data_IF_058291758120
#
_entry.id   IF_058291758120
#
_cell.length_a   1.000
_cell.length_b   1.000
_cell.length_c   1.000
_cell.angle_alpha   90.00
_cell.angle_beta   90.00
_cell.angle_gamma   90.00
#
_symmetry.space_group_name_H-M   'P 1'
#
loop_
_entity.id
_entity.type
_entity.pdbx_description
1 polymer ?
#
# COMPACT_ATOMS: atom_id res chain seq x y z
N UNK A 1 22.60 -4.82 -32.13
CA UNK A 1 22.29 -4.71 -30.77
C UNK A 1 21.46 -5.70 -30.00
N UNK A 2 21.23 -5.61 -28.86
CA UNK A 2 20.94 -6.66 -28.55
C UNK A 2 19.19 -5.75 -27.92
N UNK A 3 18.32 -6.63 -28.35
CA UNK A 3 16.93 -6.17 -27.97
C UNK A 3 16.44 -5.45 -26.77
N UNK A 4 15.04 -4.62 -26.52
CA UNK A 4 14.89 -4.69 -25.48
C UNK A 4 13.81 -5.46 -25.15
N UNK A 5 14.12 -5.77 -23.69
CA UNK A 5 13.12 -6.89 -23.22
C UNK A 5 12.41 -6.20 -22.00
N UNK A 6 11.41 -6.90 -21.40
CA UNK A 6 10.82 -6.91 -20.64
C UNK A 6 10.33 -8.86 -20.23
N UNK A 7 10.86 -8.94 -18.60
CA UNK A 7 10.49 -10.48 -18.32
C UNK A 7 9.82 -10.28 -16.84
N UNK A 8 8.94 -11.41 -16.71
CA UNK A 8 8.75 -11.52 -15.33
C UNK A 8 9.31 -13.39 -14.71
N UNK A 9 10.62 -13.27 -14.01
CA UNK A 9 10.51 -14.73 -13.01
C UNK A 9 9.86 -15.02 -11.93
N UNK A 10 9.15 -16.50 -11.84
CA UNK A 10 7.81 -16.00 -10.66
C UNK A 10 8.36 -17.70 -10.10
N UNK A 11 8.33 -17.55 -8.57
CA UNK A 11 8.62 -18.58 -8.00
C UNK A 11 7.47 -19.05 -7.04
N UNK A 12 6.62 -20.38 -7.22
CA UNK A 12 5.51 -20.76 -6.45
C UNK A 12 6.07 -21.62 -5.02
N UNK A 13 6.09 -22.01 -4.34
CA UNK A 13 6.28 -23.27 -3.26
C UNK A 13 7.71 -23.33 -3.23
N UNK A 14 8.51 -22.20 -3.41
CA UNK A 14 10.22 -22.57 -3.30
C UNK A 14 10.92 -23.18 -4.57
N UNK A 15 9.60 -23.16 -5.37
CA UNK A 15 10.37 -23.45 -6.97
C UNK A 15 10.00 -22.83 -8.24
N UNK A 16 10.99 -22.42 -8.98
CA UNK A 16 10.29 -21.58 -9.92
C UNK A 16 9.03 -22.34 -11.02
N UNK A 17 8.31 -21.70 -10.94
CA UNK A 17 6.65 -21.74 -11.59
C UNK A 17 7.02 -22.07 -13.10
N UNK A 18 7.45 -22.87 -14.07
CA UNK A 18 7.24 -23.07 -15.00
C UNK A 18 6.33 -22.99 -15.94
N UNK A 19 5.26 -23.31 -15.33
CA UNK A 19 3.64 -23.21 -16.18
C UNK A 19 3.99 -21.56 -15.90
N UNK A 20 3.48 -20.83 -15.31
CA UNK A 20 3.51 -19.25 -14.74
C UNK A 20 4.60 -18.69 -16.06
N UNK A 21 6.05 -18.98 -15.66
CA UNK A 21 7.09 -18.31 -16.50
C UNK A 21 6.52 -18.23 -17.96
N UNK A 22 6.07 -19.45 -18.78
CA UNK A 22 6.27 -19.81 -19.66
C UNK A 22 5.06 -19.64 -20.59
N UNK A 23 3.99 -19.87 -19.81
CA UNK A 23 2.67 -19.76 -20.77
C UNK A 23 1.85 -18.72 -19.87
N UNK A 24 2.37 -17.74 -18.87
CA UNK A 24 1.67 -16.27 -19.06
C UNK A 24 1.21 -15.51 -19.78
N UNK A 25 0.20 -14.88 -20.09
CA UNK A 25 -0.32 -14.53 -21.29
C UNK A 25 -0.80 -12.75 -20.30
N UNK A 26 -0.90 -12.58 -19.18
CA UNK A 26 -0.92 -11.25 -18.72
C UNK A 26 -0.36 -11.70 -16.97
N UNK A 27 0.23 -10.79 -16.38
CA UNK A 27 0.96 -10.37 -15.41
C UNK A 27 0.40 -8.54 -14.52
N UNK A 28 0.13 -8.92 -13.33
CA UNK A 28 -0.02 -7.27 -13.22
C UNK A 28 0.71 -7.21 -11.08
N UNK A 29 1.03 -6.75 -11.23
CA UNK A 29 1.67 -6.34 -9.77
C UNK A 29 1.08 -4.96 -9.20
N UNK A 30 0.25 -4.75 -8.39
CA UNK A 30 -0.33 -3.64 -7.70
C UNK A 30 0.65 -3.61 -6.40
N UNK A 31 1.01 -1.89 -5.87
CA UNK A 31 1.83 -1.29 -5.34
C UNK A 31 1.17 -0.49 -4.59
N UNK A 32 -0.02 -0.17 -3.71
CA UNK A 32 -0.13 0.74 -2.99
C UNK A 32 0.65 1.37 -1.52
N UNK A 33 0.55 2.26 -1.33
CA UNK A 33 1.24 3.34 -0.43
C UNK A 33 0.81 3.14 0.87
N UNK A 34 -0.13 2.16 1.04
CA UNK A 34 -1.04 2.30 2.58
C UNK A 34 -2.44 2.06 2.18
N UNK A 35 -2.85 1.17 3.59
CA UNK A 35 -4.57 0.85 3.31
C UNK A 35 -4.60 -0.36 2.81
N UNK A 36 -4.34 -0.82 1.59
CA UNK A 36 -4.17 -2.40 1.36
C UNK A 36 -2.47 -3.14 1.04
N UNK A 37 -2.76 -4.43 1.41
CA UNK A 37 -1.68 -5.25 1.13
C UNK A 37 -1.52 -5.05 -1.13
N UNK A 38 -0.33 -5.16 -1.19
CA UNK A 38 0.12 -5.37 -2.20
C UNK A 38 -0.29 -6.84 -3.40
N UNK A 39 -0.34 -7.07 -4.41
CA UNK A 39 -1.46 -7.65 -4.76
C UNK A 39 -0.61 -7.83 -6.05
N UNK A 40 -0.90 -9.72 -6.51
CA UNK A 40 -0.01 -10.23 -7.76
C UNK A 40 -1.25 -11.03 -8.50
N UNK A 41 -1.72 -10.46 -9.95
CA UNK A 41 -2.75 -10.95 -10.78
C UNK A 41 -2.11 -11.50 -11.84
N UNK A 42 -2.36 -13.05 -12.16
CA UNK A 42 -1.00 -13.72 -12.89
C UNK A 42 -2.45 -14.69 -13.67
N UNK A 43 -2.27 -14.18 -15.03
CA UNK A 43 -3.32 -15.02 -15.40
C UNK A 43 -2.49 -16.05 -16.82
N UNK A 44 -2.49 -17.12 -17.12
CA UNK A 44 -1.74 -17.95 -17.82
C UNK A 44 -2.82 -19.07 -19.14
N UNK A 45 -2.06 -19.07 -19.81
CA UNK A 45 -2.75 -20.34 -21.29
C UNK A 45 -2.14 -21.79 -20.94
N UNK A 46 -3.03 -22.81 -20.52
CA UNK A 46 -3.23 -23.94 -20.16
C UNK A 46 -3.24 -24.89 -21.86
N UNK A 47 -2.47 -25.01 -22.23
CA UNK A 47 -2.72 -26.15 -23.80
C UNK A 47 -3.14 -27.73 -23.06
N UNK A 48 -2.91 -28.38 -22.03
CA UNK A 48 -3.43 -29.47 -21.70
C UNK A 48 -4.38 -29.27 -20.46
N UNK A 49 -4.89 -30.41 -20.58
CA UNK A 49 -5.60 -30.48 -19.38
C UNK A 49 -4.57 -31.17 -17.79
N UNK A 50 -3.13 -30.97 -18.28
CA UNK A 50 -2.13 -31.77 -17.07
C UNK A 50 -2.32 -30.61 -16.17
N UNK A 51 -2.26 -29.20 -16.28
CA UNK A 51 -1.81 -28.48 -14.74
C UNK A 51 -3.41 -28.38 -14.15
N UNK A 52 -4.56 -29.25 -14.47
CA UNK A 52 -5.50 -29.70 -13.99
C UNK A 52 -5.42 -31.15 -13.01
N UNK A 53 -4.80 -32.07 -13.55
CA UNK A 53 -4.53 -33.25 -13.46
C UNK A 53 -3.00 -33.76 -12.83
N UNK A 54 -2.39 -32.35 -13.04
CA UNK A 54 -1.00 -33.00 -12.26
C UNK A 54 -0.14 -32.25 -11.45
N UNK A 55 -0.96 -31.14 -10.89
CA UNK A 55 -0.47 -30.25 -9.98
C UNK A 55 -1.42 -29.34 -10.19
N UNK A 56 -3.05 -28.80 -9.59
CA UNK A 56 -2.94 -27.56 -9.57
C UNK A 56 -2.46 -26.91 -8.94
N UNK A 57 -2.30 -25.22 -9.11
CA UNK A 57 -1.81 -24.56 -8.04
C UNK A 57 -2.65 -24.25 -6.98
N UNK A 58 -2.22 -24.18 -5.78
CA UNK A 58 -3.11 -24.21 -4.35
C UNK A 58 -3.25 -22.92 -3.41
N UNK A 59 -4.16 -22.51 -3.14
CA UNK A 59 -4.22 -21.47 -2.28
C UNK A 59 -3.86 -22.00 -0.76
N UNK A 60 -2.97 -20.73 -0.28
CA UNK A 60 -2.20 -20.56 1.02
C UNK A 60 -0.64 -21.10 0.59
N UNK A 61 -0.25 -20.82 -0.65
CA UNK A 61 0.84 -21.19 -0.61
C UNK A 61 1.99 -20.18 -1.17
N UNK A 62 3.17 -20.24 -0.81
CA UNK A 62 3.90 -19.05 -1.11
C UNK A 62 4.12 -18.67 -2.09
N UNK A 63 4.31 -17.60 -2.63
CA UNK A 63 4.56 -16.65 -4.11
C UNK A 63 5.44 -15.69 -4.29
N UNK A 64 6.24 -15.71 -4.94
CA UNK A 64 7.49 -14.57 -5.30
C UNK A 64 7.18 -14.32 -6.48
N UNK A 65 7.33 -12.60 -7.08
CA UNK A 65 7.92 -12.50 -8.08
C UNK A 65 8.98 -11.43 -8.31
N UNK A 66 9.88 -11.33 -9.57
CA UNK A 66 10.44 -10.31 -9.85
C UNK A 66 10.43 -9.67 -11.34
N UNK A 67 10.59 -8.70 -11.70
CA UNK A 67 10.21 -7.77 -12.95
C UNK A 67 11.63 -7.74 -13.08
N UNK A 68 12.23 -7.91 -14.40
CA UNK A 68 13.17 -7.44 -14.90
C UNK A 68 13.07 -6.50 -16.39
N UNK A 69 13.76 -5.69 -16.47
CA UNK A 69 14.19 -4.74 -17.70
C UNK A 69 15.05 -5.32 -18.55
N UNK A 70 15.60 -5.54 -19.78
CA UNK A 70 16.76 -5.30 -19.81
C UNK A 70 17.08 -4.96 -21.09
N UNK A 71 18.25 -4.46 -21.53
CA UNK A 71 18.62 -3.13 -22.29
C UNK A 71 17.89 -1.91 -22.69
N UNK A 72 17.28 -1.87 -21.65
CA UNK A 72 16.08 -0.74 -21.87
C UNK A 72 16.32 0.58 -22.19
N UNK A 73 17.04 1.30 -21.73
CA UNK A 73 17.05 2.61 -22.58
C UNK A 73 18.21 2.52 -23.36
N UNK A 74 19.27 1.63 -22.67
CA UNK A 74 20.88 1.05 -23.81
C UNK A 74 21.39 -0.33 -23.59
N UNK A 75 22.06 -0.48 -24.42
CA UNK A 75 22.71 -1.76 -24.27
C UNK A 75 23.31 -2.11 -23.17
N UNK A 76 23.17 -2.88 -22.30
CA UNK A 76 23.48 -2.85 -20.35
C UNK A 76 22.60 -2.22 -20.02
N UNK A 77 21.61 -1.82 -19.65
CA UNK A 77 20.66 -1.02 -19.02
C UNK A 77 19.78 -1.89 -18.53
N UNK A 78 20.20 -2.75 -17.77
CA UNK A 78 19.63 -3.73 -16.90
C UNK A 78 18.73 -3.53 -15.41
N UNK A 79 17.22 -3.61 -14.65
CA UNK A 79 16.92 -2.95 -14.29
C UNK A 79 16.01 -4.46 -13.73
N UNK A 80 15.87 -4.33 -12.39
CA UNK A 80 14.68 -5.33 -11.66
C UNK A 80 13.87 -4.48 -10.40
N UNK A 81 13.01 -5.15 -10.02
CA UNK A 81 12.40 -4.72 -9.20
C UNK A 81 12.00 -6.06 -8.62
N UNK A 82 12.12 -6.57 -7.61
CA UNK A 82 11.68 -7.42 -6.78
C UNK A 82 10.18 -7.44 -6.24
N UNK A 83 9.15 -7.63 -6.57
CA UNK A 83 7.75 -7.71 -5.57
C UNK A 83 7.51 -8.01 -4.32
N UNK A 84 8.22 -8.88 -3.71
CA UNK A 84 8.34 -9.39 -3.04
C UNK A 84 7.70 -10.46 -2.41
N UNK A 85 7.44 -11.14 -1.04
CA UNK A 85 6.93 -12.19 -0.39
C UNK A 85 5.02 -11.96 -0.50
N UNK A 86 4.20 -13.27 -1.40
CA UNK A 86 2.72 -12.83 -1.59
C UNK A 86 2.62 -14.67 -1.15
N UNK A 87 1.20 -14.66 -0.60
CA UNK A 87 0.56 -15.52 -0.27
C UNK A 87 -0.80 -15.96 -1.32
N UNK A 88 -0.69 -17.33 -2.31
CA UNK A 88 -1.92 -17.29 -2.65
C UNK A 88 -3.19 -17.34 -2.44
N UNK A 89 -3.73 -16.31 -2.57
CA UNK A 89 -5.35 -16.45 -2.38
C UNK A 89 -6.28 -17.16 -3.01
N UNK A 90 -6.30 -17.55 -4.42
CA UNK A 90 -6.94 -17.20 -5.36
C UNK A 90 -6.82 -18.20 -6.37
N UNK A 91 -7.23 -18.72 -7.03
CA UNK A 91 -6.84 -19.87 -8.10
C UNK A 91 -8.27 -20.12 -9.03
N UNK A 92 -8.33 -19.80 -10.17
CA UNK A 92 -9.15 -20.20 -11.17
C UNK A 92 -8.77 -20.63 -12.21
N UNK A 93 -9.69 -21.58 -12.58
CA UNK A 93 -9.34 -22.25 -14.06
C UNK A 93 -10.62 -22.02 -14.82
N UNK A 94 -10.83 -21.98 -16.30
CA UNK A 94 -12.04 -22.24 -17.16
C UNK A 94 -11.75 -22.43 -18.33
N UNK A 95 -12.05 -22.99 -19.31
CA UNK A 95 -12.20 -23.52 -20.31
C UNK A 95 -13.33 -23.26 -21.62
N UNK A 96 -13.40 -23.38 -22.49
CA UNK A 96 -12.40 -23.36 -23.62
C UNK A 96 -11.57 -22.58 -24.34
N UNK A 97 -10.45 -22.01 -24.87
CA UNK A 97 -9.31 -22.74 -24.17
C UNK A 97 -8.88 -22.58 -22.48
N UNK A 98 -7.95 -23.53 -22.06
CA UNK A 98 -8.24 -23.58 -20.98
C UNK A 98 -7.02 -22.13 -20.61
N UNK A 99 -7.93 -21.74 -19.16
CA UNK A 99 -6.79 -20.22 -19.08
C UNK A 99 -7.25 -20.24 -17.48
N UNK A 100 -5.82 -19.95 -16.83
CA UNK A 100 -5.77 -20.38 -15.57
C UNK A 100 -5.40 -18.49 -15.23
N UNK A 101 -6.17 -18.42 -13.98
CA UNK A 101 -5.60 -16.83 -13.29
C UNK A 101 -5.33 -17.13 -11.24
N UNK A 102 -4.31 -16.75 -10.93
CA UNK A 102 -3.57 -16.66 -9.41
C UNK A 102 -3.69 -15.31 -9.10
N UNK A 103 -4.61 -15.12 -7.88
CA UNK A 103 -4.43 -13.92 -7.18
C UNK A 103 -3.53 -13.99 -6.20
N UNK A 104 -2.30 -13.67 -5.46
CA UNK A 104 -1.48 -13.11 -4.67
C UNK A 104 -1.63 -12.46 -3.73
N UNK A 105 -1.26 -11.97 -2.63
CA UNK A 105 -1.63 -11.07 -1.31
C UNK A 105 -0.58 -11.01 -1.13
N UNK A 106 0.82 -9.72 -0.93
CA UNK A 106 1.46 -9.87 0.52
C UNK A 106 1.25 -9.54 1.83
N UNK A 107 0.70 -10.70 2.34
CA UNK A 107 0.27 -11.14 3.61
C UNK A 107 0.98 -12.05 4.11
N UNK A 108 1.16 -11.52 5.76
CA UNK A 108 1.92 -13.24 6.58
C UNK A 108 0.81 -14.64 6.20
N UNK A 109 1.72 -15.56 6.48
CA UNK A 109 1.24 -16.95 6.50
C UNK A 109 0.61 -17.09 7.64
N UNK A 110 0.78 -16.53 8.28
CA UNK A 110 -0.19 -16.61 9.62
C UNK A 110 -1.76 -15.88 9.81
N UNK A 111 -2.68 -16.45 8.90
CA UNK A 111 -3.74 -15.75 9.24
C UNK A 111 -4.25 -15.39 10.23
N UNK A 112 -4.00 -15.45 11.21
CA UNK A 112 -4.54 -15.06 12.98
C UNK A 112 -4.50 -13.34 12.41
N UNK A 113 -2.96 -12.66 11.49
CA UNK A 113 -3.03 -11.44 12.03
C UNK A 113 -4.40 -10.55 11.33
N UNK A 114 -5.24 -11.25 10.20
CA UNK A 114 -6.44 -10.57 8.85
C UNK A 114 -7.43 -11.14 9.64
N UNK A 115 -7.57 -12.60 9.91
CA UNK A 115 -8.93 -13.09 10.20
C UNK A 115 -8.97 -13.18 11.68
N UNK A 116 -8.40 -13.41 12.76
CA UNK A 116 -8.71 -13.68 13.64
C UNK A 116 -9.24 -12.47 14.46
N UNK A 117 -10.34 -11.89 14.85
CA UNK A 117 -10.33 -11.15 15.74
C UNK A 117 -10.22 -10.87 17.24
N UNK A 118 -10.34 -10.17 18.00
CA UNK A 118 -9.61 -10.20 19.24
C UNK A 118 -10.22 -8.57 20.29
N UNK A 119 -10.23 -9.13 21.10
CA UNK A 119 -10.67 -7.95 21.94
C UNK A 119 -9.13 -8.01 23.08
N UNK A 120 -8.74 -6.76 23.54
CA UNK A 120 -7.60 -6.26 24.11
C UNK A 120 -7.64 -5.08 24.63
N UNK A 121 -7.20 -4.83 25.85
CA UNK A 121 -7.13 -3.45 26.37
C UNK A 121 -5.90 -3.39 26.22
N UNK A 122 -5.07 -1.58 25.62
CA UNK A 122 -3.75 -1.48 25.70
C UNK A 122 -3.91 -0.06 26.59
N UNK A 123 -2.93 -0.60 27.60
CA UNK A 123 -2.59 0.58 28.55
C UNK A 123 -1.11 1.18 28.47
N UNK A 124 -1.03 2.42 28.39
CA UNK A 124 0.28 3.32 28.71
C UNK A 124 1.58 2.72 27.58
N UNK A 125 1.33 2.27 25.90
CA UNK A 125 1.34 1.75 25.24
C UNK A 125 2.15 3.14 24.28
N UNK A 126 2.83 2.80 23.28
CA UNK A 126 2.72 3.87 21.90
C UNK A 126 2.13 2.86 20.99
N UNK A 127 2.36 4.42 19.92
CA UNK A 127 1.53 3.58 18.51
C UNK A 127 2.84 2.49 17.72
N UNK A 128 4.33 2.54 18.17
CA UNK A 128 5.13 1.53 17.91
C UNK A 128 5.12 0.61 18.66
N UNK A 129 5.45 0.57 19.93
CA UNK A 129 4.92 -0.90 20.60
C UNK A 129 3.75 -1.47 20.52
N UNK A 130 2.83 -1.15 20.22
CA UNK A 130 1.68 -1.70 19.65
C UNK A 130 2.24 -2.32 18.72
N UNK A 131 2.67 -1.83 17.76
CA UNK A 131 3.21 -2.59 16.34
C UNK A 131 3.89 -3.78 16.47
N UNK A 132 5.03 -3.12 17.33
CA UNK A 132 5.52 -4.08 17.83
C UNK A 132 5.15 -5.54 18.19
N UNK A 133 4.46 -5.82 19.13
CA UNK A 133 3.58 -6.64 19.46
C UNK A 133 2.54 -7.36 18.76
N UNK A 134 2.04 -6.07 17.97
CA UNK A 134 1.24 -7.10 17.05
C UNK A 134 1.95 -8.04 15.72
N UNK A 135 3.18 -7.34 15.48
CA UNK A 135 4.03 -8.03 13.99
C UNK A 135 4.53 -9.06 15.15
N UNK A 136 5.16 -9.01 15.94
CA UNK A 136 5.95 -10.57 16.74
C UNK A 136 4.39 -11.67 16.67
N UNK A 137 3.42 -11.26 17.45
CA UNK A 137 2.45 -12.21 17.01
C UNK A 137 2.31 -12.58 15.76
N UNK A 138 1.86 -12.27 15.09
CA UNK A 138 1.63 -12.39 13.42
C UNK A 138 3.64 -13.38 12.92
N UNK A 139 4.57 -13.43 13.47
CA UNK A 139 5.63 -13.93 13.44
C UNK A 139 6.17 -13.08 12.07
N UNK A 140 6.17 -11.42 12.40
CA UNK A 140 6.78 -10.75 11.08
C UNK A 140 7.65 -9.78 12.08
N UNK A 141 8.42 -9.00 11.12
CA UNK A 141 8.89 -7.13 11.41
C UNK A 141 7.89 -6.03 11.37
N UNK A 142 8.11 -5.14 12.87
CA UNK A 142 7.64 -3.99 12.11
C UNK A 142 9.12 -3.29 11.73
N UNK A 143 8.83 -2.76 10.44
CA UNK A 143 9.33 -1.52 10.14
C UNK A 143 8.91 -0.05 10.30
N UNK A 144 9.49 0.32 11.33
CA UNK A 144 9.45 2.12 12.04
C UNK A 144 9.93 3.30 11.10
N UNK A 145 9.24 3.74 10.03
CA UNK A 145 10.21 4.60 9.44
C UNK A 145 9.49 6.25 10.12
N UNK A 146 9.25 6.48 10.87
CA UNK A 146 8.15 7.63 11.49
C UNK A 146 9.46 8.37 12.29
N UNK A 147 9.68 9.61 11.35
CA UNK A 147 10.72 10.74 12.14
C UNK A 147 9.40 11.98 13.42
N UNK A 148 10.26 11.72 15.18
CA UNK A 148 9.57 12.56 15.87
C UNK A 148 8.97 11.40 16.67
N UNK A 149 8.21 12.20 17.38
CA UNK A 149 7.55 11.42 18.74
C UNK A 149 6.41 10.71 18.40
N UNK A 150 6.43 9.43 19.14
CA UNK A 150 5.84 8.33 18.85
C UNK A 150 4.56 8.10 20.07
N UNK A 151 3.53 8.64 19.55
CA UNK A 151 2.12 8.94 19.66
C UNK A 151 1.55 8.15 21.14
N UNK A 152 1.89 8.48 22.29
CA UNK A 152 1.25 7.97 23.58
C UNK A 152 -0.34 7.85 23.42
N UNK A 153 -0.37 6.65 23.96
CA UNK A 153 -1.64 6.26 24.38
C UNK A 153 -1.76 6.01 25.49
N UNK A 154 -2.76 6.54 26.71
CA UNK A 154 -2.76 6.04 27.92
C UNK A 154 -3.82 4.68 27.84
N UNK A 155 -4.80 4.76 26.87
CA UNK A 155 -5.93 3.69 26.69
C UNK A 155 -6.93 3.44 25.87
N UNK A 156 -6.46 1.84 24.95
CA UNK A 156 -7.03 2.14 23.88
C UNK A 156 -7.53 0.55 23.98
N UNK A 157 -8.88 0.28 23.51
CA UNK A 157 -9.57 -1.08 23.40
C UNK A 157 -9.70 -1.31 22.06
N UNK A 158 -8.82 -2.57 21.71
CA UNK A 158 -9.35 -3.00 20.77
C UNK A 158 -10.35 -4.37 20.88
N UNK A 159 -11.90 -4.30 20.41
CA UNK A 159 -13.18 -4.40 20.84
C UNK A 159 -13.71 -5.41 18.94
N UNK A 160 -13.54 -6.79 19.26
CA UNK A 160 -13.72 -7.62 17.72
C UNK A 160 -13.16 -7.50 16.49
N UNK A 161 -11.63 -6.95 16.62
CA UNK A 161 -11.72 -6.62 15.71
C UNK A 161 -9.81 -7.59 15.35
N UNK A 162 -9.95 -7.75 13.87
CA UNK A 162 -8.69 -8.07 13.41
C UNK A 162 -7.25 -7.48 14.05
N UNK A 163 -6.31 -7.66 14.21
CA UNK A 163 -4.78 -6.89 14.42
C UNK A 163 -4.46 -6.24 13.96
N UNK A 164 -4.66 -6.68 11.99
CA UNK A 164 -4.79 -5.77 10.72
C UNK A 164 -5.01 -4.50 10.65
N UNK A 165 -6.31 -4.86 11.21
CA UNK A 165 -7.60 -3.69 11.17
C UNK A 165 -7.49 -2.58 12.17
N UNK A 166 -7.47 -2.70 13.36
CA UNK A 166 -6.89 -2.30 14.52
C UNK A 166 -5.86 -1.03 13.91
N UNK A 167 -4.74 -1.95 13.86
CA UNK A 167 -3.37 -1.30 13.85
C UNK A 167 -3.31 0.03 12.57
N UNK A 168 -3.99 -0.73 11.75
CA UNK A 168 -4.12 0.04 10.54
C UNK A 168 -5.36 1.51 10.73
N UNK A 169 -5.95 1.48 11.09
CA UNK A 169 -6.58 2.32 12.03
C UNK A 169 -6.28 3.47 12.93
N UNK A 170 -5.55 2.86 13.47
CA UNK A 170 -4.96 3.24 15.19
C UNK A 170 -3.47 4.19 14.03
N UNK A 171 -3.04 3.49 13.61
CA UNK A 171 -1.85 4.35 12.17
C UNK A 171 -2.54 5.67 11.75
N UNK A 172 -3.61 5.47 11.08
CA UNK A 172 -4.29 6.34 10.46
C UNK A 172 -4.84 7.81 11.34
N UNK A 173 -5.17 7.21 12.50
CA UNK A 173 -5.98 7.91 13.41
C UNK A 173 -4.64 9.18 13.92
N UNK A 174 -3.50 8.78 13.96
CA UNK A 174 -2.61 9.45 14.20
C UNK A 174 -2.00 10.12 12.45
N UNK A 175 -2.12 10.03 11.43
CA UNK A 175 -1.46 10.52 9.89
C UNK A 175 -0.70 9.32 9.35
N UNK A 176 -0.56 8.51 10.61
CA UNK A 176 0.48 7.60 9.35
C UNK A 176 -0.24 6.21 8.86
N UNK A 177 1.07 6.27 7.65
CA UNK A 177 0.64 5.26 6.84
C UNK A 177 0.65 3.71 6.92
N UNK A 178 0.52 2.94 6.78
CA UNK A 178 0.76 1.55 7.47
C UNK A 178 0.41 0.56 5.84
N UNK A 179 1.30 -0.04 5.78
CA UNK A 179 1.14 -1.48 4.33
C UNK A 179 1.97 -2.42 5.38
N UNK A 180 1.35 -3.76 4.66
CA UNK A 180 1.99 -5.09 4.58
C UNK A 180 2.54 -5.31 3.27
N UNK A 181 3.90 -5.20 3.38
CA UNK A 181 5.28 -6.18 2.19
C UNK A 181 6.46 -6.50 2.77
N UNK A 182 6.28 -7.68 1.78
CA UNK A 182 7.07 -9.11 1.94
C UNK A 182 7.71 -8.95 3.65
N UNK A 183 6.64 -9.81 4.20
CA UNK A 183 6.87 -9.88 5.41
C UNK A 183 7.01 -9.24 6.77
N UNK A 184 6.67 -7.97 6.37
CA UNK A 184 6.61 -6.72 7.35
C UNK A 184 5.24 -5.66 7.39
N UNK A 185 5.05 -5.08 8.49
CA UNK A 185 4.50 -3.99 8.83
C UNK A 185 5.69 -2.78 8.45
N UNK A 186 5.15 -2.13 7.69
CA UNK A 186 5.82 -1.11 7.07
C UNK A 186 4.90 0.49 8.18
N UNK A 187 5.15 0.75 9.07
CA UNK A 187 4.59 2.52 9.12
C UNK A 187 5.55 3.59 8.86
N UNK A 188 5.09 4.34 8.32
CA UNK A 188 5.88 5.46 7.52
C UNK A 188 5.36 6.71 8.05
N UNK A 189 5.24 8.37 8.05
CA UNK A 189 4.56 9.30 7.75
C UNK A 189 4.52 9.59 6.48
N UNK A 190 3.33 9.63 5.84
CA UNK A 190 2.94 10.29 4.08
C UNK A 190 3.70 11.55 4.10
N UNK A 191 3.03 12.71 5.31
CA UNK A 191 3.42 14.33 5.38
C UNK A 191 4.64 13.99 5.00
N UNK A 192 6.02 13.50 5.74
CA UNK A 192 7.39 13.53 6.05
C UNK A 192 7.82 12.76 4.41
N UNK A 193 7.11 11.87 3.94
CA UNK A 193 7.26 11.40 2.57
C UNK A 193 7.02 12.08 1.56
N UNK A 194 6.46 12.99 1.64
CA UNK A 194 6.24 13.73 0.42
C UNK A 194 6.72 14.94 0.03
N UNK A 195 7.96 15.34 1.79
CA UNK A 195 8.87 16.08 1.57
C UNK A 195 10.12 15.04 0.87
N UNK A 196 10.65 14.55 0.85
CA UNK A 196 11.85 13.44 0.55
C UNK A 196 12.16 14.07 -1.46
N UNK A 197 13.19 14.02 -1.33
CA UNK A 197 13.56 14.46 -3.10
C UNK A 197 12.49 13.40 -4.03
N UNK A 198 12.22 14.02 -5.42
CA UNK A 198 11.92 12.91 -6.23
C UNK A 198 12.87 11.90 -6.85
N UNK A 199 12.35 10.63 -7.10
CA UNK A 199 13.60 9.63 -7.50
C UNK A 199 13.97 9.55 -8.68
N UNK A 200 13.00 10.45 -10.10
CA UNK A 200 13.09 10.79 -11.45
C UNK A 200 11.90 11.87 -11.55
N UNK A 201 12.50 12.19 -12.70
CA UNK A 201 11.62 12.82 -13.56
C UNK A 201 10.62 12.37 -15.12
N UNK A 202 9.39 12.22 -15.27
CA UNK A 202 9.00 11.37 -15.80
C UNK A 202 8.96 13.23 -17.10
N UNK A 203 8.57 12.56 -18.33
CA UNK A 203 8.84 13.37 -19.30
C UNK A 203 7.72 12.94 -20.75
N UNK A 204 6.68 14.27 -21.26
CA UNK A 204 6.10 14.00 -21.96
C UNK A 204 5.70 12.73 -23.00
N UNK A 205 7.17 12.65 -23.79
CA UNK A 205 7.52 11.55 -24.44
C UNK A 205 7.44 10.18 -24.00
N UNK A 206 7.60 9.79 -22.45
CA UNK A 206 7.48 8.80 -21.96
C UNK A 206 6.14 8.52 -21.53
N UNK A 207 5.36 9.00 -21.41
CA UNK A 207 3.49 9.21 -20.80
C UNK A 207 2.80 8.59 -22.13
N UNK A 208 2.43 7.22 -21.76
CA UNK A 208 1.16 6.57 -22.73
C UNK A 208 -0.37 7.27 -22.95
N UNK A 209 -0.55 7.28 -21.68
CA UNK A 209 -1.98 8.24 -21.36
C UNK A 209 -1.60 8.73 -19.73
N UNK A 210 -2.57 9.91 -19.86
CA UNK A 210 -2.71 10.49 -18.72
C UNK A 210 -4.09 10.68 -18.13
N UNK A 211 -4.61 11.36 -17.32
CA UNK A 211 -5.48 11.51 -16.59
C UNK A 211 -5.47 12.17 -15.28
N UNK A 212 -6.02 13.81 -15.11
CA UNK A 212 -5.89 14.67 -13.82
C UNK A 212 -7.49 14.80 -13.11
N UNK A 213 -7.78 14.94 -11.96
CA UNK A 213 -8.86 15.05 -11.73
C UNK A 213 -8.55 16.35 -10.65
N UNK A 214 -9.05 17.08 -9.78
CA UNK A 214 -9.26 17.63 -8.93
C UNK A 214 -10.65 17.88 -8.35
N UNK A 215 -11.21 18.17 -6.77
CA UNK A 215 -12.69 17.74 -6.53
C UNK A 215 -11.95 18.48 -5.32
N UNK A 216 -13.36 19.69 -5.11
CA UNK A 216 -13.49 20.53 -4.10
C UNK A 216 -14.01 19.82 -3.19
N UNK A 217 -15.46 18.96 -3.28
CA UNK A 217 -16.03 18.25 -2.45
C UNK A 217 -15.47 17.49 -1.87
N UNK A 218 -15.62 17.12 -0.35
CA UNK A 218 -14.86 16.73 0.82
C UNK A 218 -13.33 17.12 1.14
N UNK A 219 -13.06 18.05 0.67
CA UNK A 219 -11.75 18.96 1.22
C UNK A 219 -12.13 19.93 1.96
N UNK A 220 -10.86 20.07 3.03
CA UNK A 220 -11.18 20.95 4.53
C UNK A 220 -9.91 22.04 4.29
N UNK A 221 -10.31 23.19 5.09
CA UNK A 221 -9.32 24.23 5.00
C UNK A 221 -9.01 24.32 6.20
N UNK A 222 -10.00 23.73 7.29
CA UNK A 222 -9.35 23.42 8.62
C UNK A 222 -10.23 22.50 9.45
N UNK A 223 -10.14 22.35 10.70
CA UNK A 223 -11.05 21.53 11.39
C UNK A 223 -11.58 22.07 12.60
N UNK A 224 -12.37 21.28 13.40
CA UNK A 224 -12.79 21.58 14.66
C UNK A 224 -13.20 19.74 15.55
N UNK A 225 -12.31 19.71 16.28
CA UNK A 225 -12.02 18.49 17.51
C UNK A 225 -12.89 18.68 18.49
N UNK A 226 -13.86 17.87 19.03
CA UNK A 226 -14.49 17.74 20.34
C UNK A 226 -14.43 17.05 20.89
N UNK A 227 -13.68 16.92 22.33
CA UNK A 227 -13.61 15.80 23.26
C UNK A 227 -14.20 16.23 24.66
N UNK A 228 -14.57 15.19 25.13
CA UNK A 228 -14.66 15.41 26.59
C UNK A 228 -13.22 14.83 27.61
N UNK A 229 -12.81 15.64 28.18
CA UNK A 229 -11.43 15.66 29.10
C UNK A 229 -11.83 14.94 30.41
N UNK A 230 -10.87 14.18 30.36
CA UNK A 230 -11.32 12.63 31.50
C UNK A 230 -11.55 12.84 32.55
N UNK A 231 -10.56 13.87 33.15
CA UNK A 231 -9.98 14.60 34.46
C UNK A 231 -11.03 15.84 34.66
N UNK A 232 -11.52 16.16 34.31
CA UNK A 232 -12.81 17.25 34.53
C UNK A 232 -13.98 17.08 34.02
N UNK A 233 -14.46 16.48 33.30
CA UNK A 233 -15.22 15.91 32.27
C UNK A 233 -16.22 17.25 31.55
N UNK A 234 -15.62 18.07 31.15
CA UNK A 234 -15.38 19.28 30.16
C UNK A 234 -15.60 18.67 28.98
N UNK A 235 -16.70 19.73 28.28
CA UNK A 235 -16.34 19.74 26.69
C UNK A 235 -15.48 20.43 26.23
N UNK A 236 -14.18 19.74 25.30
CA UNK A 236 -12.77 20.83 24.93
C UNK A 236 -13.02 20.50 23.20
N UNK A 237 -13.36 21.89 23.00
CA UNK A 237 -13.19 21.88 21.00
C UNK A 237 -11.49 22.60 20.96
N UNK A 238 -11.20 21.72 19.84
CA UNK A 238 -9.68 22.17 19.28
C UNK A 238 -9.91 23.07 17.89
N UNK A 239 -9.64 23.84 17.75
CA UNK A 239 -9.97 24.25 16.20
C UNK A 239 -7.97 24.28 15.40
N UNK A 240 -8.09 24.03 14.04
CA UNK A 240 -7.21 24.03 13.24
C UNK A 240 -7.57 25.01 12.23
N UNK A 241 -6.55 26.04 11.35
CA UNK A 241 -6.75 26.08 9.96
C UNK A 241 -7.49 27.02 9.89
N UNK A 242 -8.22 27.25 9.05
CA UNK A 242 -9.50 28.49 8.34
C UNK A 242 -10.97 27.91 8.78
N UNK A 243 -11.91 28.70 8.90
CA UNK A 243 -12.97 28.62 9.05
C UNK A 243 -13.89 27.97 7.78
N UNK A 244 -13.47 27.97 6.38
CA UNK A 244 -14.11 28.27 5.26
C UNK A 244 -15.36 27.36 4.91
N UNK A 245 -14.34 26.28 5.44
CA UNK A 245 -14.73 24.47 4.91
C UNK A 245 -14.29 23.62 6.48
N UNK A 246 -14.90 23.37 7.34
CA UNK A 246 -14.35 23.06 8.35
C UNK A 246 -14.71 21.16 9.09
N UNK A 247 -13.75 20.63 8.70
CA UNK A 247 -13.68 18.66 8.91
C UNK A 247 -14.09 19.41 10.64
N UNK A 248 -15.92 18.55 10.72
CA UNK A 248 -15.95 18.62 12.22
C UNK A 248 -15.81 16.48 12.81
N UNK A 249 -15.39 16.84 13.78
CA UNK A 249 -14.65 15.52 14.24
C UNK A 249 -15.34 15.41 15.84
N UNK A 250 -15.47 14.39 16.21
CA UNK A 250 -15.56 14.03 17.56
C UNK A 250 -14.98 12.24 17.83
N UNK A 251 -14.69 12.54 19.76
CA UNK A 251 -13.63 11.12 20.04
C UNK A 251 -13.47 11.38 20.88
N UNK A 252 -12.32 10.47 21.34
CA UNK A 252 -11.93 10.49 22.78
C UNK A 252 -10.12 10.96 22.61
N UNK A 253 -10.25 12.12 23.14
CA UNK A 253 -8.59 12.63 23.28
C UNK A 253 -7.65 12.34 24.90
N UNK A 254 -6.69 12.59 24.81
CA UNK A 254 -5.64 12.21 26.27
C UNK A 254 -5.87 13.98 26.64
N UNK A 255 -5.49 14.95 25.56
CA UNK A 255 -5.17 16.11 26.04
C UNK A 255 -5.41 17.23 24.68
N UNK A 256 -4.79 18.44 24.54
CA UNK A 256 -5.44 19.03 23.87
C UNK A 256 -4.62 18.51 22.58
N UNK A 257 -3.50 18.77 22.67
CA UNK A 257 -2.01 18.32 21.66
C UNK A 257 -2.56 17.49 21.13
N UNK A 258 -2.73 16.03 21.46
CA UNK A 258 -3.35 14.65 21.32
C UNK A 258 -4.84 14.74 19.95
N UNK A 259 -5.87 15.85 20.77
CA UNK A 259 -6.69 16.06 19.77
C UNK A 259 -6.53 16.68 18.31
N UNK A 260 -5.47 17.79 18.42
CA UNK A 260 -4.61 18.51 17.27
C UNK A 260 -3.84 17.30 16.66
N UNK A 261 -3.04 16.94 16.98
CA UNK A 261 -2.59 15.59 16.28
C UNK A 261 -3.56 14.60 15.75
N UNK A 262 -4.64 13.95 16.31
CA UNK A 262 -5.23 13.32 16.15
C UNK A 262 -6.61 14.71 14.60
N UNK A 263 -6.71 15.64 14.38
CA UNK A 263 -7.50 16.59 13.87
C UNK A 263 -6.64 16.88 12.79
N UNK A 264 -5.27 16.84 12.99
CA UNK A 264 -4.14 17.19 11.78
C UNK A 264 -4.61 16.19 11.00
N UNK A 265 -4.09 14.83 11.31
CA UNK A 265 -4.24 13.50 10.30
C UNK A 265 -5.79 13.59 9.93
N UNK A 266 -6.61 14.36 10.55
CA UNK A 266 -8.02 14.00 9.87
C UNK A 266 -8.10 14.62 8.51
N UNK A 267 -7.65 16.29 8.47
CA UNK A 267 -7.92 16.59 7.52
C UNK A 267 -6.50 16.23 6.33
N UNK A 268 -5.43 15.92 6.95
CA UNK A 268 -4.51 15.23 5.98
C UNK A 268 -4.88 14.47 5.24
N UNK A 269 -5.69 13.26 5.77
CA UNK A 269 -6.23 12.33 5.30
C UNK A 269 -7.70 12.80 4.22
N UNK A 270 -8.36 13.57 4.26
CA UNK A 270 -9.64 13.97 4.03
C UNK A 270 -9.28 14.89 2.48
N UNK A 271 -8.00 15.41 2.12
CA UNK A 271 -7.44 16.40 1.53
C UNK A 271 -6.76 15.31 0.68
N UNK A 272 -6.43 14.10 0.98
CA UNK A 272 -5.80 13.22 0.13
C UNK A 272 -6.35 12.91 -0.87
N UNK A 273 -5.77 13.11 -2.08
CA UNK A 273 -6.73 12.35 -3.28
C UNK A 273 -7.44 13.60 -3.45
N UNK A 274 -7.79 14.79 -3.13
CA UNK A 274 -8.40 16.23 -3.65
C UNK A 274 -7.78 16.07 -4.93
N UNK A 275 -6.74 16.28 -5.54
CA UNK A 275 -6.14 16.27 -6.65
C UNK A 275 -5.18 15.31 -6.90
N UNK A 276 -5.64 14.53 -8.26
CA UNK A 276 -5.09 13.22 -8.29
C UNK A 276 -4.74 13.48 -9.91
N UNK A 277 -3.57 13.05 -10.13
CA UNK A 277 -2.82 12.84 -11.79
C UNK A 277 -2.73 11.11 -11.81
N UNK A 278 -2.87 10.47 -12.47
CA UNK A 278 -2.75 8.95 -13.27
C UNK A 278 -2.24 9.13 -14.59
N UNK A 279 -1.20 8.32 -14.56
CA UNK A 279 -0.15 8.48 -15.79
C UNK A 279 -0.08 6.56 -15.95
N UNK A 280 -0.02 6.35 -17.21
CA UNK A 280 0.67 5.57 -17.78
C UNK A 280 1.85 5.80 -18.53
N UNK A 281 3.09 4.91 -17.84
CA UNK A 281 4.59 5.20 -18.40
C UNK A 281 4.86 4.10 -19.02
N UNK A 282 6.09 3.64 -20.30
CA UNK A 282 6.72 2.44 -20.11
C UNK A 282 7.82 2.57 -19.31
N UNK A 283 8.12 1.64 -19.37
CA UNK A 283 9.27 1.26 -18.25
C UNK A 283 10.02 1.56 -17.31
N UNK A 284 8.84 2.40 -16.52
CA UNK A 284 9.61 2.53 -15.69
C UNK A 284 9.21 1.47 -13.88
N UNK A 285 10.44 1.41 -13.68
CA UNK A 285 9.75 0.17 -12.41
C UNK A 285 10.28 1.21 -11.04
N UNK A 286 9.00 2.04 -10.37
CA UNK A 286 8.44 3.23 -9.62
C UNK A 286 7.97 1.70 -8.37
N UNK A 287 8.10 2.59 -7.66
CA UNK A 287 7.31 1.84 -5.81
C UNK A 287 6.20 2.87 -5.47
N UNK A 288 5.13 2.65 -4.80
CA UNK A 288 4.23 3.72 -4.24
C UNK A 288 5.25 4.38 -2.95
N UNK A 289 5.22 5.35 -2.40
CA UNK A 289 5.59 6.41 -1.46
C UNK A 289 6.78 6.69 -1.55
N UNK A 290 7.24 6.48 -3.03
CA UNK A 290 7.81 7.25 -3.14
C UNK A 290 7.52 9.13 -4.02
N UNK A 291 8.34 10.02 -4.59
CA UNK A 291 8.07 10.85 -5.12
C UNK A 291 8.53 10.95 -6.47
N UNK A 292 7.60 11.20 -7.34
CA UNK A 292 8.02 11.60 -8.82
C UNK A 292 7.93 13.33 -9.37
N UNK A 293 8.89 13.57 -10.23
CA UNK A 293 9.05 14.81 -10.67
C UNK A 293 7.98 14.75 -12.03
N UNK A 294 7.13 15.46 -12.30
CA UNK A 294 6.34 15.30 -13.75
C UNK A 294 6.24 16.49 -14.50
N UNK A 295 6.89 16.83 -15.65
CA UNK A 295 6.69 17.56 -16.37
C UNK A 295 6.06 17.37 -17.91
N UNK A 296 4.66 17.88 -17.43
CA UNK A 296 3.43 18.04 -18.67
C UNK A 296 2.98 19.61 -18.42
N UNK A 297 3.55 20.43 -18.95
CA UNK A 297 3.09 21.70 -18.92
C UNK A 297 2.09 22.57 -17.37
N UNK A 298 1.08 22.40 -17.82
CA UNK A 298 0.22 23.35 -16.52
C UNK A 298 0.33 22.28 -15.74
N UNK A 299 0.61 21.06 -15.11
CA UNK A 299 0.51 20.01 -14.75
C UNK A 299 1.71 19.40 -13.42
N UNK A 300 3.26 20.43 -14.26
CA UNK A 300 3.91 20.10 -14.00
C UNK A 300 4.56 20.13 -12.77
N UNK A 301 4.95 19.41 -11.54
CA UNK A 301 5.08 19.16 -10.44
C UNK A 301 5.77 18.34 -9.79
N UNK A 302 6.04 17.88 -8.65
CA UNK A 302 6.77 17.19 -7.68
C UNK A 302 4.91 16.18 -6.89
N UNK A 303 4.74 15.21 -7.42
CA UNK A 303 3.60 14.25 -6.88
C UNK A 303 4.54 12.89 -6.34
N UNK A 304 3.74 12.61 -5.03
CA UNK A 304 3.67 11.33 -4.68
C UNK A 304 2.86 10.28 -4.89
N UNK A 305 3.55 9.00 -5.24
CA UNK A 305 2.86 7.95 -5.86
C UNK A 305 2.32 6.97 -4.84
N UNK A 306 1.38 7.24 -4.81
CA UNK A 306 -0.28 6.85 -3.99
C UNK A 306 -0.34 4.64 -4.42
N UNK A 307 -0.08 4.81 -5.70
CA UNK A 307 -0.24 3.34 -6.37
C UNK A 307 0.38 3.50 -7.50
N UNK A 308 1.45 2.19 -7.27
CA UNK A 308 1.94 1.90 -8.85
C UNK A 308 1.48 0.29 -9.28
N UNK A 309 1.07 0.26 -10.91
CA UNK A 309 0.84 -0.90 -11.55
C UNK A 309 1.49 -0.87 -12.22
N UNK A 310 2.15 -2.09 -11.97
CA UNK A 310 3.16 -2.72 -13.28
C UNK A 310 2.77 -4.21 -13.92
N UNK A 311 1.83 -3.78 -15.37
CA UNK A 311 1.41 -4.27 -16.12
C UNK A 311 2.45 -5.09 -17.24
N UNK A 312 2.59 -6.62 -17.35
CA UNK A 312 3.13 -7.27 -18.37
C UNK A 312 2.14 -8.29 -19.33
N UNK A 313 2.07 -8.24 -20.25
CA UNK A 313 1.22 -8.18 -21.29
C UNK A 313 1.58 -8.75 -22.63
N UNK A 314 1.34 -9.86 -23.36
CA UNK A 314 1.49 -9.88 -25.00
C UNK A 314 0.44 -8.99 -25.55
N UNK A 315 1.51 -7.51 -25.82
CA UNK A 315 0.83 -6.77 -26.21
C UNK A 315 0.63 -7.41 -28.01
#
# INVERSE_FOLDING_TARGET
MKARQSSVSITYDGKAASVLNLNKTAFTYTDPASGEADGLDITFFERSASAVSGGKMEVNKPLSATIALTNWAAQGDNRTLDCGDFLVDRVSYSGWPWTGTVKAVSVPANTGFRQTKRTKVWEKATVQKIGQEIASNAGIELFWDVEGDDPQITTLEQSETTDCEFYMNLCKTYGLSMKVYSKKIVVYSRTEYKKKDAVCTIYPHQILSWSWSQNLAGTYTGGEYTYTQPKTNKEIKVTLGTADRLLKMTGKADDEADAQKKLQAGIDEANHGATKLSLTVKGKLLVSGQNVKVSLGALSGKYFTDTTTHNLGSS
#
